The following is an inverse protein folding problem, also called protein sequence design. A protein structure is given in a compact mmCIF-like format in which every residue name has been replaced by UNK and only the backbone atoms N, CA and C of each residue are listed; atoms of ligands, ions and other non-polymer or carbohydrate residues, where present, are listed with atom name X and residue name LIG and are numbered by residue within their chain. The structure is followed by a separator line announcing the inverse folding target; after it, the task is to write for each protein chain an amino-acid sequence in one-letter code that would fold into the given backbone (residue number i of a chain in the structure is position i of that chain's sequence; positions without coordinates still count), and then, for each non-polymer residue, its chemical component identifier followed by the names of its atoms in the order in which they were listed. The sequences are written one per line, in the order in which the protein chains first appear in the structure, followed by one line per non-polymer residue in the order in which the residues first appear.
data_IF_148239966128
#
_entry.id   IF_148239966128
#
_cell.length_a   1.000
_cell.length_b   1.000
_cell.length_c   1.000
_cell.angle_alpha   90.00
_cell.angle_beta   90.00
_cell.angle_gamma   90.00
#
_symmetry.space_group_name_H-M   'P 1'
#
loop_
_entity.id
_entity.type
_entity.pdbx_description
1 polymer ?
#
# COMPACT_ATOMS: atom_id res chain seq x y z
N UNK A 1 15.66 25.74 6.10
CA UNK A 1 15.11 26.28 7.04
C UNK A 1 13.55 27.34 6.29
N UNK A 2 12.62 26.98 6.96
CA UNK A 2 11.54 27.26 6.12
C UNK A 2 10.76 28.68 7.40
N UNK A 3 10.62 29.81 7.06
CA UNK A 3 9.29 30.58 8.02
C UNK A 3 8.14 30.18 8.08
N UNK A 4 7.57 29.62 9.09
CA UNK A 4 5.94 29.46 8.84
C UNK A 4 5.34 30.21 9.11
N UNK A 5 3.81 30.00 8.77
CA UNK A 5 2.81 31.63 9.23
C UNK A 5 3.46 32.20 10.33
N UNK A 6 3.83 31.50 11.56
CA UNK A 6 3.88 32.15 12.49
C UNK A 6 5.35 33.03 12.86
N UNK A 7 6.05 32.98 11.69
CA UNK A 7 7.04 34.08 11.22
C UNK A 7 8.45 33.35 12.32
N UNK A 8 8.08 31.75 13.01
CA UNK A 8 8.55 31.28 13.19
C UNK A 8 9.91 29.92 12.53
N UNK A 9 11.06 29.98 12.60
CA UNK A 9 12.31 28.84 11.87
C UNK A 9 11.77 27.81 11.94
N UNK A 10 11.38 27.20 10.89
CA UNK A 10 11.05 25.69 11.31
C UNK A 10 12.14 24.73 10.03
N UNK A 11 12.58 23.89 10.55
CA UNK A 11 13.26 22.67 9.59
C UNK A 11 11.98 21.98 8.99
N UNK A 12 12.22 22.03 7.24
CA UNK A 12 11.41 21.64 6.65
C UNK A 12 12.20 20.38 5.93
N UNK A 13 11.78 19.18 6.07
CA UNK A 13 12.34 18.85 5.00
C UNK A 13 11.56 18.42 3.60
N UNK A 14 12.59 18.82 2.55
CA UNK A 14 11.90 18.81 1.62
C UNK A 14 12.68 17.46 0.68
N UNK A 15 12.02 16.88 0.43
CA UNK A 15 11.80 15.22 -0.10
C UNK A 15 11.64 15.11 -1.71
N UNK A 16 12.62 14.78 -2.44
CA UNK A 16 12.44 14.97 -3.91
C UNK A 16 12.72 13.65 -4.38
N UNK A 17 12.13 13.01 -5.21
CA UNK A 17 12.42 12.25 -5.96
C UNK A 17 12.02 10.70 -5.14
N UNK A 18 11.55 10.58 -4.12
CA UNK A 18 10.71 9.31 -3.15
C UNK A 18 9.60 9.44 -3.45
N UNK A 19 9.05 8.15 -3.52
CA UNK A 19 7.69 7.79 -4.10
C UNK A 19 7.01 8.63 -2.35
N UNK A 20 7.29 8.88 -1.40
CA UNK A 20 6.72 9.56 0.25
C UNK A 20 5.60 10.78 -0.40
N UNK A 21 6.66 11.29 -1.30
CA UNK A 21 5.47 12.70 -1.99
C UNK A 21 4.20 12.26 -2.95
N UNK A 22 4.14 11.36 -3.44
CA UNK A 22 3.54 10.97 -4.27
C UNK A 22 1.92 10.61 -3.53
N UNK A 23 1.04 10.90 -3.86
CA UNK A 23 -0.23 10.85 -3.77
C UNK A 23 -0.94 9.39 -3.58
N UNK A 24 -0.39 9.04 -4.59
CA UNK A 24 -0.89 7.40 -4.76
C UNK A 24 -0.27 6.26 -4.13
N UNK A 25 0.76 7.10 -2.97
CA UNK A 25 1.56 6.33 -1.54
C UNK A 25 0.86 6.03 -0.39
N UNK A 26 0.93 5.10 0.28
CA UNK A 26 -0.16 4.83 1.47
C UNK A 26 0.43 5.62 2.43
N UNK A 27 -0.52 5.84 3.41
CA UNK A 27 -0.11 7.28 4.30
C UNK A 27 0.55 6.27 5.73
N UNK A 28 0.56 5.39 5.63
CA UNK A 28 1.09 4.68 6.52
C UNK A 28 2.63 4.60 6.08
N UNK A 29 2.90 3.96 5.06
CA UNK A 29 4.16 4.05 4.85
C UNK A 29 5.14 5.69 4.52
N UNK A 30 4.52 6.41 3.84
CA UNK A 30 4.63 8.03 3.54
C UNK A 30 5.19 8.05 5.42
N UNK A 31 4.18 8.32 6.46
CA UNK A 31 5.17 8.49 7.97
C UNK A 31 6.01 7.16 8.36
N UNK A 32 6.61 6.18 8.11
CA UNK A 32 7.41 5.33 8.01
C UNK A 32 8.38 5.88 7.49
N UNK A 33 8.54 6.18 6.06
CA UNK A 33 9.17 6.87 5.51
C UNK A 33 10.04 8.24 5.53
N UNK A 34 9.31 9.24 5.80
CA UNK A 34 9.24 10.37 6.62
C UNK A 34 10.02 10.19 7.87
N UNK A 35 9.76 9.72 8.69
CA UNK A 35 10.42 9.33 10.40
C UNK A 35 11.60 8.94 9.74
N UNK A 36 11.97 7.46 9.15
CA UNK A 36 13.45 6.97 8.90
C UNK A 36 14.21 8.15 8.32
N UNK A 37 14.00 9.03 7.26
CA UNK A 37 15.02 10.09 6.80
C UNK A 37 15.01 10.99 7.67
N UNK A 38 13.85 11.52 8.58
CA UNK A 38 14.34 12.57 9.61
C UNK A 38 15.49 11.53 10.35
N UNK A 39 15.56 10.65 10.90
CA UNK A 39 16.19 10.14 11.86
C UNK A 39 17.85 9.83 10.87
N UNK A 40 17.78 9.28 10.02
CA UNK A 40 19.06 9.49 8.87
C UNK A 40 19.85 10.78 9.25
N UNK A 41 18.81 12.19 8.77
CA UNK A 41 19.07 13.55 9.12
C UNK A 41 19.27 14.05 10.21
N UNK A 42 19.21 13.66 11.50
CA UNK A 42 19.64 13.86 12.75
C UNK A 42 20.48 12.93 13.46
N UNK A 43 21.19 11.96 12.58
CA UNK A 43 22.39 11.41 12.75
C UNK A 43 22.15 10.06 13.81
N UNK A 44 20.92 9.27 13.80
CA UNK A 44 20.54 8.27 14.61
C UNK A 44 21.14 7.02 14.17
N UNK A 45 21.55 6.42 15.13
CA UNK A 45 22.39 5.20 15.21
C UNK A 45 21.54 4.12 13.97
N UNK A 46 21.77 3.54 12.95
CA UNK A 46 21.28 2.98 12.39
C UNK A 46 20.68 1.57 13.01
N UNK A 47 21.51 1.08 13.99
CA UNK A 47 20.57 0.30 14.78
C UNK A 47 19.14 0.72 15.28
N UNK A 48 19.13 1.64 15.70
CA UNK A 48 17.76 1.96 15.99
C UNK A 48 16.70 2.81 14.87
N UNK A 49 17.01 2.95 13.47
CA UNK A 49 16.39 2.91 12.79
C UNK A 49 15.95 1.64 12.16
N UNK A 50 17.25 0.51 11.92
CA UNK A 50 16.30 -0.78 11.40
C UNK A 50 15.52 -1.18 12.39
N UNK A 51 15.60 -1.22 13.95
CA UNK A 51 14.22 -2.02 15.24
C UNK A 51 13.03 -0.89 14.51
N UNK A 52 13.09 0.15 14.54
CA UNK A 52 12.19 1.07 13.96
C UNK A 52 11.02 0.69 12.72
N UNK A 53 12.11 0.43 11.80
CA UNK A 53 11.54 -0.43 10.50
C UNK A 53 11.14 -2.08 10.56
N UNK A 54 11.70 -2.59 11.29
CA UNK A 54 11.02 -3.95 11.59
C UNK A 54 10.11 -3.86 12.95
N UNK A 55 9.82 -2.94 13.90
CA UNK A 55 9.12 -2.83 14.54
C UNK A 55 7.60 -2.55 13.71
N UNK A 56 7.70 -1.49 12.41
CA UNK A 56 7.10 -1.09 11.68
C UNK A 56 6.37 -2.36 10.61
N UNK A 57 7.04 -3.65 10.81
CA UNK A 57 6.92 -4.13 9.75
C UNK A 57 6.22 -5.39 10.38
N UNK A 58 6.32 -5.61 11.93
CA UNK A 58 5.50 -6.41 12.76
C UNK A 58 4.30 -5.79 13.46
N UNK A 59 3.98 -4.35 13.04
CA UNK A 59 2.61 -3.62 13.47
C UNK A 59 1.68 -3.52 12.03
N UNK A 60 2.05 -4.40 11.06
CA UNK A 60 1.55 -4.26 9.79
C UNK A 60 0.50 -5.12 9.94
N UNK A 61 0.09 -5.62 10.61
CA UNK A 61 -1.10 -6.50 10.69
C UNK A 61 -2.03 -5.79 11.61
N UNK A 62 -1.82 -4.93 12.39
CA UNK A 62 -2.61 -4.10 13.11
C UNK A 62 -2.96 -2.74 12.82
N UNK A 63 -2.55 -2.65 11.95
CA UNK A 63 -2.95 -1.25 10.84
C UNK A 63 -4.52 -1.85 10.21
N UNK A 64 -5.30 -0.25 10.28
CA UNK A 64 -6.47 -0.20 9.37
C UNK A 64 -6.11 -0.17 7.95
N UNK A 65 -6.56 -1.16 7.67
CA UNK A 65 -6.23 -1.72 5.85
C UNK A 65 -6.46 -0.33 5.08
N UNK A 66 -7.06 0.69 5.23
CA UNK A 66 -7.15 2.02 4.68
C UNK A 66 -6.14 2.86 4.44
N UNK A 67 -4.94 2.68 6.12
CA UNK A 67 -3.66 3.25 5.76
C UNK A 67 -2.95 1.94 4.99
N UNK A 68 -3.03 1.09 4.66
CA UNK A 68 -2.04 0.48 4.18
C UNK A 68 -2.38 0.36 2.48
N UNK A 69 -3.19 0.40 2.33
CA UNK A 69 -3.99 0.25 0.61
C UNK A 69 -3.49 1.26 -0.40
N UNK A 70 -3.51 1.15 -1.23
CA UNK A 70 -2.55 1.72 -2.33
C UNK A 70 -3.59 3.00 -2.96
N UNK A 71 -3.47 4.11 -2.86
CA UNK A 71 -4.64 5.27 -3.47
C UNK A 71 -4.04 5.34 -5.30
N UNK A 72 -4.95 5.14 -5.74
CA UNK A 72 -5.10 5.82 -7.24
C UNK A 72 -6.17 5.82 -7.90
N UNK A 73 -6.33 6.42 -9.85
CA UNK A 73 -7.41 6.72 -10.23
C UNK A 73 -7.44 5.09 -11.20
N UNK A 74 -8.25 4.78 -11.39
CA UNK A 74 -8.25 3.74 -12.49
C UNK A 74 -8.52 4.48 -13.75
N UNK A 75 -7.69 3.78 -15.15
CA UNK A 75 -7.36 4.37 -16.45
C UNK A 75 -7.61 2.95 -17.50
N UNK A 76 -8.22 3.06 -18.58
CA UNK A 76 -8.44 2.18 -19.39
C UNK A 76 -8.96 0.91 -18.76
N UNK A 77 -9.81 0.87 -17.68
CA UNK A 77 -10.44 -0.69 -17.45
C UNK A 77 -11.39 -1.27 -18.62
N UNK A 78 -11.59 -0.81 -19.47
CA UNK A 78 -12.56 -1.36 -20.96
C UNK A 78 -11.45 -2.03 -21.98
N UNK A 79 -10.28 -1.41 -21.94
CA UNK A 79 -9.22 -2.61 -22.74
C UNK A 79 -8.50 -3.79 -22.13
N UNK A 80 -8.51 -3.92 -20.76
CA UNK A 80 -8.19 -4.56 -20.33
C UNK A 80 -8.97 -6.14 -19.55
N UNK A 81 -10.10 -5.67 -20.11
CA UNK A 81 -11.44 -6.73 -19.79
C UNK A 81 -11.46 -7.39 -21.39
N UNK A 82 -12.18 -8.64 -20.60
CA UNK A 82 -12.47 -9.86 -21.31
C UNK A 82 -13.73 -10.55 -20.56
N UNK A 83 -14.74 -11.20 -21.14
CA UNK A 83 -16.11 -11.97 -20.68
C UNK A 83 -15.63 -13.60 -20.54
N UNK A 84 -15.85 -14.33 -19.89
CA UNK A 84 -15.97 -15.59 -19.95
C UNK A 84 -16.70 -15.83 -18.61
N UNK A 85 -17.94 -17.07 -18.95
CA UNK A 85 -18.60 -17.46 -18.36
C UNK A 85 -19.23 -16.45 -17.00
N UNK A 86 -20.06 -15.47 -17.67
CA UNK A 86 -20.32 -13.83 -16.78
C UNK A 86 -19.74 -13.89 -16.06
N UNK A 87 -18.39 -13.85 -15.99
CA UNK A 87 -17.34 -13.01 -15.04
C UNK A 87 -16.20 -12.28 -15.80
N UNK A 88 -15.71 -11.29 -15.54
CA UNK A 88 -14.91 -10.57 -16.15
C UNK A 88 -13.59 -10.51 -15.93
N UNK A 89 -12.64 -11.29 -17.14
CA UNK A 89 -11.76 -11.32 -16.83
C UNK A 89 -10.73 -10.58 -17.28
N UNK A 90 -9.62 -10.43 -16.74
CA UNK A 90 -8.64 -9.08 -16.24
C UNK A 90 -7.73 -10.22 -17.56
N UNK A 91 -7.38 -9.44 -18.91
CA UNK A 91 -6.44 -9.82 -20.00
C UNK A 91 -4.62 -9.86 -19.46
N UNK A 92 -4.20 -10.17 -20.02
CA UNK A 92 -2.69 -10.67 -19.81
C UNK A 92 -2.12 -9.15 -19.63
N UNK A 93 -1.01 -8.50 -19.27
CA UNK A 93 -0.26 -7.63 -18.98
C UNK A 93 -1.42 -6.23 -18.44
N UNK A 94 -2.91 -6.68 -17.85
CA UNK A 94 -3.52 -5.59 -17.35
C UNK A 94 -2.83 -5.09 -15.68
N UNK A 95 -2.56 -3.32 -15.59
CA UNK A 95 -1.72 -3.35 -14.41
C UNK A 95 -2.69 -4.13 -13.11
N UNK A 96 -1.98 -3.75 -11.95
CA UNK A 96 -2.42 -4.50 -10.99
C UNK A 96 -3.69 -3.29 -10.21
N UNK A 97 -3.67 -2.54 -10.31
CA UNK A 97 -4.76 -1.42 -9.68
C UNK A 97 -6.14 -1.67 -10.69
N UNK A 98 -5.80 -1.66 -12.39
CA UNK A 98 -7.22 -2.25 -13.26
C UNK A 98 -7.22 -3.78 -12.57
N UNK A 99 -6.68 -4.42 -12.43
CA UNK A 99 -6.77 -6.24 -12.33
C UNK A 99 -7.43 -6.00 -11.05
N UNK A 100 -7.39 -5.09 -9.78
CA UNK A 100 -8.21 -5.12 -8.70
C UNK A 100 -9.58 -4.57 -8.88
N UNK A 101 -9.69 -3.86 -9.84
CA UNK A 101 -10.82 -3.25 -10.13
C UNK A 101 -12.19 -3.83 -10.86
N UNK A 102 -11.42 -4.74 -11.97
CA UNK A 102 -12.10 -5.96 -12.45
C UNK A 102 -12.41 -7.17 -10.90
N UNK A 103 -11.59 -7.13 -9.82
CA UNK A 103 -12.40 -8.18 -9.03
C UNK A 103 -12.90 -7.57 -8.21
N UNK A 104 -13.30 -6.46 -8.19
CA UNK A 104 -13.97 -5.89 -7.22
C UNK A 104 -15.45 -6.12 -8.06
N UNK A 105 -15.72 -5.34 -9.54
CA UNK A 105 -16.83 -5.86 -10.04
C UNK A 105 -17.01 -6.99 -10.50
N UNK A 106 -16.61 -8.43 -10.35
CA UNK A 106 -16.45 -9.65 -9.98
C UNK A 106 -17.28 -10.11 -8.63
N UNK A 107 -16.73 -9.26 -7.93
CA UNK A 107 -16.98 -9.73 -6.78
C UNK A 107 -18.82 -9.02 -5.98
N UNK A 108 -18.82 -7.96 -6.78
CA UNK A 108 -20.13 -7.45 -7.13
C UNK A 108 -21.06 -8.72 -7.78
N UNK A 109 -20.63 -8.65 -8.99
CA UNK A 109 -21.69 -10.26 -9.66
C UNK A 109 -21.96 -10.78 -9.34
N UNK A 110 -20.84 -11.77 -8.63
CA UNK A 110 -20.84 -12.99 -7.81
C UNK A 110 -21.52 -13.30 -6.36
N UNK A 111 -21.77 -11.91 -5.94
CA UNK A 111 -22.77 -12.09 -4.29
C UNK A 111 -23.80 -11.21 -5.28
N UNK A 112 -24.00 -11.11 -6.07
CA UNK A 112 -25.45 -10.11 -6.80
C UNK A 112 -25.41 -9.25 -5.93
N UNK A 113 -24.47 -8.52 -5.69
CA UNK A 113 -24.80 -7.13 -5.62
C UNK A 113 -24.58 -5.84 -6.42
N UNK A 114 -24.40 -6.45 -7.54
CA UNK A 114 -24.25 -5.18 -9.02
C UNK A 114 -25.51 -4.47 -9.16
N UNK A 115 -26.52 -4.49 -8.81
CA UNK A 115 -27.59 -4.19 -8.55
C UNK A 115 -27.64 -2.79 -8.13
N UNK A 116 -27.12 -2.87 -6.52
CA UNK A 116 -26.97 -2.25 -5.57
C UNK A 116 -26.21 -0.91 -5.61
N UNK A 117 -25.29 -2.23 -5.65
CA UNK A 117 -23.28 -1.15 -5.98
C UNK A 117 -23.02 -0.79 -7.50
N UNK A 118 -22.31 0.74 -7.45
CA UNK A 118 -22.09 0.44 -8.80
C UNK A 118 -20.67 -0.33 -8.88
N UNK A 119 -20.75 -0.32 -10.50
CA UNK A 119 -18.94 -1.18 -10.69
C UNK A 119 -18.02 0.41 -10.79
N UNK A 120 -16.72 -0.14 -10.82
CA UNK A 120 -15.66 0.69 -10.97
C UNK A 120 -14.96 0.69 -12.50
N UNK A 121 -15.48 2.30 -12.68
CA UNK A 121 -15.32 2.60 -14.17
C UNK A 121 -13.63 3.45 -13.93
N UNK A 122 -13.66 4.24 -15.50
CA UNK A 122 -12.34 5.10 -15.82
C UNK A 122 -12.66 6.15 -14.84
N UNK A 123 -11.70 6.69 -14.53
CA UNK A 123 -11.47 7.93 -14.14
C UNK A 123 -11.58 7.89 -12.56
N UNK A 124 -11.90 6.52 -12.06
CA UNK A 124 -12.88 6.76 -10.46
C UNK A 124 -11.48 6.52 -9.70
N UNK A 125 -11.12 7.39 -8.74
CA UNK A 125 -10.66 6.92 -7.35
C UNK A 125 -10.76 5.71 -6.42
N UNK A 126 -9.68 4.84 -6.63
CA UNK A 126 -10.11 3.57 -5.60
C UNK A 126 -8.71 3.28 -4.54
N UNK A 127 -8.54 2.73 -3.99
CA UNK A 127 -7.53 2.35 -2.65
C UNK A 127 -7.69 0.49 -3.16
N UNK A 128 -6.70 0.16 -3.36
CA UNK A 128 -6.73 -1.12 -3.84
C UNK A 128 -5.23 -1.81 -2.55
N UNK A 129 -5.62 -3.62 -2.82
CA UNK A 129 -4.74 -3.83 -1.73
C UNK A 129 -4.65 -5.82 -2.54
N UNK A 130 -3.20 -6.11 -1.66
CA UNK A 130 -3.12 -7.25 -2.53
C UNK A 130 -4.19 -8.06 -1.05
N UNK A 131 -4.45 -9.91 -1.58
CA UNK A 131 -4.95 -10.70 -1.01
C UNK A 131 -4.09 -11.55 -0.64
N UNK A 132 -4.46 -12.50 0.40
CA UNK A 132 -3.79 -14.06 0.24
C UNK A 132 -4.65 -14.88 -0.13
N UNK A 133 -4.18 -15.96 -0.28
CA UNK A 133 -5.25 -17.10 -0.48
C UNK A 133 -6.75 -17.06 -0.11
N UNK A 134 -8.31 -17.24 -0.98
CA UNK A 134 -8.96 -16.99 -0.86
C UNK A 134 -10.16 -17.74 -1.46
N UNK A 135 -11.36 -17.74 -1.33
CA UNK A 135 -12.34 -18.65 -1.98
C UNK A 135 -12.36 -18.10 -3.44
N UNK A 136 -12.38 -16.55 -4.00
CA UNK A 136 -12.74 -16.34 -5.09
C UNK A 136 -11.10 -16.19 -5.88
N UNK A 137 -10.23 -17.05 -5.54
CA UNK A 137 -8.92 -16.41 -6.32
C UNK A 137 -8.32 -15.47 -6.50
N UNK A 138 -8.94 -14.04 -6.22
CA UNK A 138 -8.52 -12.99 -6.23
C UNK A 138 -7.22 -12.59 -5.10
N UNK A 139 -6.10 -12.23 -6.28
CA UNK A 139 -4.62 -11.59 -6.01
C UNK A 139 -4.83 -9.87 -5.45
N UNK A 140 -5.65 -9.76 -5.89
CA UNK A 140 -6.06 -8.22 -5.69
C UNK A 140 -7.44 -8.15 -5.40
N UNK A 141 -8.19 -6.74 -4.88
CA UNK A 141 -9.12 -6.36 -4.56
C UNK A 141 -9.52 -4.94 -4.03
N UNK A 142 -9.91 -3.86 -5.09
CA UNK A 142 -10.00 -2.46 -4.57
C UNK A 142 -11.48 -2.28 -3.83
N UNK A 143 -11.14 -1.27 -3.46
CA UNK A 143 -12.92 -0.62 -2.71
C UNK A 143 -12.52 1.29 -3.31
N UNK A 144 -13.80 2.06 -2.92
CA UNK A 144 -14.02 2.85 -3.53
C UNK A 144 -14.38 3.95 -1.99
N UNK A 145 -14.08 3.12 -1.29
CA UNK A 145 -14.50 4.19 0.87
C UNK A 145 -16.08 3.90 1.06
N UNK A 146 -16.65 4.64 2.14
CA UNK A 146 -18.17 4.50 2.26
C UNK A 146 -18.89 4.08 1.57
N UNK A 147 -19.11 4.11 0.00
CA UNK A 147 -19.99 3.66 -0.80
C UNK A 147 -20.25 2.16 -1.00
N UNK A 148 -18.58 1.10 -0.05
CA UNK A 148 -18.73 0.13 -0.78
C UNK A 148 -19.61 -0.71 -0.09
N UNK A 149 -19.69 -1.98 -0.45
CA UNK A 149 -20.53 -3.17 0.16
C UNK A 149 -20.19 -3.15 1.57
N UNK A 150 -20.81 -3.84 2.99
CA UNK A 150 -20.16 -4.08 3.73
C UNK A 150 -19.24 -5.57 3.65
N UNK A 151 -20.28 -6.67 2.80
CA UNK A 151 -19.19 -7.73 2.15
C UNK A 151 -17.60 -7.42 1.80
N UNK A 152 -17.36 -6.39 1.05
CA UNK A 152 -16.37 -6.10 -0.07
C UNK A 152 -15.42 -5.61 1.24
N UNK A 153 -15.90 -4.79 2.28
CA UNK A 153 -14.51 -4.57 3.24
C UNK A 153 -14.56 -5.82 4.43
N UNK A 154 -15.15 -6.63 4.94
CA UNK A 154 -14.93 -7.54 5.47
C UNK A 154 -14.36 -8.66 4.70
N UNK A 155 -14.88 -8.63 3.42
CA UNK A 155 -13.65 -9.62 2.72
C UNK A 155 -12.16 -9.24 2.68
N UNK A 156 -11.86 -7.96 2.39
CA UNK A 156 -10.41 -7.33 2.43
C UNK A 156 -9.75 -7.54 3.85
N UNK A 157 -10.60 -7.50 5.14
CA UNK A 157 -10.10 -7.47 6.26
C UNK A 157 -9.53 -8.83 6.61
N UNK A 158 -10.51 -9.78 6.36
CA UNK A 158 -10.09 -11.19 6.15
C UNK A 158 -8.79 -12.18 5.38
N UNK A 159 -8.65 -11.27 4.30
CA UNK A 159 -7.88 -11.85 3.14
C UNK A 159 -6.60 -10.95 2.97
N UNK A 160 -6.73 -9.92 3.56
CA UNK A 160 -5.43 -8.59 3.19
C UNK A 160 -4.32 -9.33 3.14
N UNK A 161 -3.27 -9.37 2.58
CA UNK A 161 -1.55 -9.87 2.41
C UNK A 161 -1.14 -8.40 3.32
N UNK A 162 -0.57 -8.43 4.15
CA UNK A 162 -0.29 -7.17 4.45
C UNK A 162 1.15 -7.24 4.47
N UNK A 163 2.52 -8.30 4.45
CA UNK A 163 3.58 -8.91 4.43
C UNK A 163 3.49 -8.56 2.67
N UNK A 164 3.23 -9.22 1.55
CA UNK A 164 2.91 -8.98 0.19
C UNK A 164 2.81 -7.07 -0.09
N UNK A 165 1.81 -6.54 0.98
CA UNK A 165 2.00 -5.42 0.52
C UNK A 165 3.58 -4.25 1.34
N UNK A 166 4.43 -4.66 2.76
CA UNK A 166 5.31 -4.54 2.89
C UNK A 166 6.20 -4.00 1.68
N UNK A 167 6.14 -5.74 1.49
CA UNK A 167 7.70 -6.01 0.52
C UNK A 167 7.24 -5.42 -0.90
N UNK A 168 6.15 -5.05 -1.36
CA UNK A 168 5.62 -4.57 -2.24
C UNK A 168 6.07 -2.65 -2.19
N UNK A 169 5.63 -2.24 -1.55
CA UNK A 169 5.50 -0.78 -1.09
C UNK A 169 6.54 -0.28 -0.08
N UNK A 170 7.30 -0.80 0.45
CA UNK A 170 8.34 -0.21 1.55
C UNK A 170 9.58 -0.73 1.39
N UNK A 171 9.74 -2.34 1.53
CA UNK A 171 10.76 -3.14 1.51
C UNK A 171 11.85 -2.44 0.68
N UNK A 172 11.64 -2.65 -0.25
CA UNK A 172 12.39 -1.93 -1.64
C UNK A 172 12.98 -0.64 -1.88
N UNK A 173 12.28 0.55 -0.86
CA UNK A 173 12.24 1.73 -0.61
C UNK A 173 13.60 1.64 0.21
N UNK A 174 13.17 0.84 1.62
CA UNK A 174 14.86 0.66 2.70
C UNK A 174 15.37 0.35 1.99
N UNK A 175 15.75 -0.54 1.45
CA UNK A 175 16.39 -1.31 0.65
C UNK A 175 17.59 -0.04 -0.48
N UNK A 176 16.48 0.55 -0.80
CA UNK A 176 17.05 1.26 -1.76
C UNK A 176 17.69 2.72 -0.89
N UNK A 177 17.50 3.23 0.16
CA UNK A 177 18.12 3.86 1.46
C UNK A 177 19.34 3.68 1.73
N UNK A 178 19.11 2.01 2.22
CA UNK A 178 20.55 0.98 2.98
C UNK A 178 21.53 1.47 2.01
N UNK A 179 21.27 0.86 0.68
CA UNK A 179 21.78 0.99 -0.38
C UNK A 179 23.03 1.89 -0.03
N UNK A 180 22.36 2.98 -0.84
CA UNK A 180 22.93 4.42 -0.63
C UNK A 180 23.77 5.51 0.39
N UNK A 181 23.09 4.53 1.80
CA UNK A 181 24.35 4.33 3.16
C UNK A 181 25.62 3.84 3.09
N UNK A 182 24.99 2.70 2.45
CA UNK A 182 26.03 1.71 2.47
C UNK A 182 25.81 0.92 3.66
N UNK A 183 24.90 0.73 4.05
CA UNK A 183 23.81 0.02 5.69
C UNK A 183 24.17 -1.45 5.32
N UNK A 184 24.41 -2.23 6.23
CA UNK A 184 23.43 -3.82 6.07
C UNK A 184 21.74 -3.43 6.10
N UNK A 185 21.10 -4.33 5.25
CA UNK A 185 19.57 -4.11 5.09
C UNK A 185 19.29 -4.78 6.72
N UNK A 186 17.92 -4.29 7.21
CA UNK A 186 17.59 -4.77 8.47
C UNK A 186 16.72 -6.29 7.98
N UNK A 187 17.33 -7.10 8.98
CA UNK A 187 16.52 -8.39 8.63
C UNK A 187 16.29 -8.74 10.45
N UNK A 188 14.96 -10.00 10.08
CA UNK A 188 14.70 -10.69 11.13
C UNK A 188 15.48 -10.75 12.36
N UNK A 189 16.30 -11.34 12.45
CA UNK A 189 17.81 -11.46 13.12
C UNK A 189 18.77 -10.30 14.01
N UNK A 190 18.31 -9.03 13.19
CA UNK A 190 18.85 -7.97 13.58
C UNK A 190 19.06 -7.46 14.92
N UNK A 191 18.14 -8.38 16.15
CA UNK A 191 17.73 -7.93 17.27
C UNK A 191 18.63 -8.94 18.45
N UNK A 192 18.70 -10.60 17.87
CA UNK A 192 18.91 -11.52 18.85
C UNK A 192 20.60 -11.35 18.88
N UNK A 193 21.64 -11.05 17.66
CA UNK A 193 22.92 -11.38 17.72
C UNK A 193 23.38 -10.32 19.09
N UNK A 194 22.91 -9.40 19.34
CA UNK A 194 23.92 -8.61 20.13
C UNK A 194 23.60 -8.83 21.86
N UNK A 195 23.38 -10.17 21.88
CA UNK A 195 22.97 -10.57 23.86
C UNK A 195 23.89 -11.79 23.76
N UNK A 196 25.28 -12.09 22.83
CA UNK A 196 26.00 -13.39 23.19
C UNK A 196 27.67 -12.91 23.13
#
# INVERSE_FOLDING_TARGET
KIINDNGVKVNKLDVKGLDIVRSSFPVAFKECLTKVLEDILADVPNEKISEYILNFKKSMKLKKYDTIAMPTSVKNVKKFISMGEGILIAKKGAPVHVKSAINYNNFLLINKLNKKYPSVGNGEKIKWTYLKDNPLKFDTICYKGHEDPPQVLNYIKQYIDTDKIYKQALSKKVKMLYGALKWEEPNDDFGFNKFF
#
